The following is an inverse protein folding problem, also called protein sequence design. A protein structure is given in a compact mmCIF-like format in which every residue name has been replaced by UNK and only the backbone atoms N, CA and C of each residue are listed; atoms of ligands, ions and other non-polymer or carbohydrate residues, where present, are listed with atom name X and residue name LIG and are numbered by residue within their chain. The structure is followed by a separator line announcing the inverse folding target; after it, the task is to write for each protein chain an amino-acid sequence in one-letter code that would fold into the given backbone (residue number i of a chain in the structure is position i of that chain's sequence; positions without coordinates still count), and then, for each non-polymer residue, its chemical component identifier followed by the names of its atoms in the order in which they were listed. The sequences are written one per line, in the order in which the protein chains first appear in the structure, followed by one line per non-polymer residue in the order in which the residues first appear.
data_IF_037430479554
#
_entry.id   IF_037430479554
#
_cell.length_a   1.000
_cell.length_b   1.000
_cell.length_c   1.000
_cell.angle_alpha   90.00
_cell.angle_beta   90.00
_cell.angle_gamma   90.00
#
_symmetry.space_group_name_H-M   'P 1'
#
loop_
_entity.id
_entity.type
_entity.pdbx_description
1 polymer ?
#
# COMPACT_ATOMS: atom_id res chain seq x y z
N UNK A 1 -5.02 20.29 7.16
CA UNK A 1 -4.23 21.19 5.83
C UNK A 1 -2.98 20.81 6.45
N UNK A 2 -2.37 20.27 7.65
CA UNK A 2 -1.11 19.16 7.79
C UNK A 2 -0.85 18.42 6.86
N UNK A 3 -1.22 17.25 6.45
CA UNK A 3 -1.27 16.46 5.68
C UNK A 3 -0.69 16.91 4.54
N UNK A 4 -1.61 17.71 3.77
CA UNK A 4 -1.00 18.14 1.72
C UNK A 4 0.17 19.19 1.71
N UNK A 5 0.42 19.79 3.22
CA UNK A 5 1.60 20.74 3.48
C UNK A 5 2.61 20.09 3.04
N UNK A 6 2.73 18.70 4.17
CA UNK A 6 3.83 18.12 4.19
C UNK A 6 4.16 17.02 3.36
N UNK A 7 2.71 16.74 2.57
CA UNK A 7 3.20 16.21 0.51
C UNK A 7 4.21 16.79 0.35
N UNK A 8 3.42 18.16 0.30
CA UNK A 8 4.53 19.30 -1.08
C UNK A 8 5.62 19.46 -0.62
N UNK A 9 5.92 19.58 0.59
CA UNK A 9 7.40 19.75 0.84
C UNK A 9 8.29 18.59 0.62
N UNK A 10 7.59 17.48 0.50
CA UNK A 10 8.22 16.06 0.29
C UNK A 10 8.32 15.75 -1.37
N UNK A 11 7.91 15.99 -1.84
CA UNK A 11 7.35 15.46 -3.45
C UNK A 11 8.08 17.09 -4.49
N UNK A 12 8.09 17.73 -3.68
CA UNK A 12 7.97 19.39 -4.27
C UNK A 12 9.06 20.45 -3.52
N UNK A 13 9.91 19.92 -2.53
CA UNK A 13 10.62 21.28 -1.95
C UNK A 13 11.00 22.47 -3.01
N UNK A 14 10.43 23.84 -2.23
CA UNK A 14 10.85 24.79 -3.11
C UNK A 14 10.10 24.82 -4.61
N UNK A 15 9.05 23.91 -4.97
CA UNK A 15 8.95 23.90 -6.34
C UNK A 15 9.45 23.17 -7.48
N UNK A 16 10.29 22.20 -7.28
CA UNK A 16 11.25 21.58 -7.80
C UNK A 16 10.89 20.43 -7.64
N UNK A 17 11.01 19.15 -8.66
CA UNK A 17 10.52 17.62 -8.57
C UNK A 17 11.97 17.35 -7.02
N UNK A 18 11.42 16.70 -6.66
CA UNK A 18 12.30 16.27 -5.44
C UNK A 18 13.56 15.20 -6.39
N UNK A 19 14.70 14.97 -6.20
CA UNK A 19 15.52 14.22 -6.48
C UNK A 19 15.49 12.83 -6.25
N UNK A 20 15.60 12.04 -6.72
CA UNK A 20 15.63 10.26 -6.84
C UNK A 20 16.12 10.14 -5.18
N UNK A 21 14.90 9.62 -4.47
CA UNK A 21 15.36 9.06 -3.28
C UNK A 21 16.97 8.39 -3.39
N UNK A 22 17.53 8.45 -2.22
CA UNK A 22 18.97 7.61 -1.95
C UNK A 22 18.46 6.04 -2.08
N UNK A 23 18.98 5.54 -2.85
CA UNK A 23 17.77 4.05 -2.50
C UNK A 23 18.66 3.65 -1.01
N UNK A 24 17.79 3.31 -0.18
CA UNK A 24 17.94 2.93 1.49
C UNK A 24 19.26 1.83 1.44
N UNK A 25 19.76 1.44 2.47
CA UNK A 25 20.71 0.38 2.55
C UNK A 25 19.93 -0.94 3.19
N UNK A 26 20.68 -1.95 1.98
CA UNK A 26 20.32 -3.52 2.37
C UNK A 26 20.01 -4.01 3.73
N UNK A 27 20.83 -3.38 4.71
CA UNK A 27 21.26 -3.91 6.12
C UNK A 27 19.65 -3.02 7.00
N UNK A 28 19.79 -1.77 6.75
CA UNK A 28 18.75 -0.96 7.11
C UNK A 28 17.25 -1.31 6.83
N UNK A 29 16.81 -1.53 5.28
CA UNK A 29 16.28 -2.73 4.70
C UNK A 29 15.41 -4.16 5.55
N UNK A 30 16.41 -4.68 5.71
CA UNK A 30 16.11 -6.02 6.58
C UNK A 30 16.29 -5.76 8.08
N UNK A 31 16.85 -4.58 8.76
CA UNK A 31 16.17 -4.45 10.34
C UNK A 31 14.63 -3.92 10.44
N UNK A 32 14.55 -2.94 9.27
CA UNK A 32 13.18 -2.77 9.27
C UNK A 32 12.46 -3.46 8.74
N UNK A 33 12.21 -4.54 7.91
CA UNK A 33 11.66 -5.57 7.81
C UNK A 33 11.07 -6.54 9.05
N UNK A 34 12.53 -6.87 9.95
CA UNK A 34 12.32 -7.48 11.21
C UNK A 34 11.51 -6.98 11.83
N UNK A 35 11.54 -6.08 12.21
CA UNK A 35 11.00 -5.19 13.19
C UNK A 35 9.30 -5.47 12.85
N UNK A 36 8.96 -5.32 11.52
CA UNK A 36 7.86 -4.97 11.23
C UNK A 36 7.12 -6.44 10.88
N UNK A 37 7.87 -7.30 11.05
CA UNK A 37 7.54 -8.50 11.24
C UNK A 37 6.84 -8.85 12.49
N UNK A 38 7.41 -8.54 13.58
CA UNK A 38 7.54 -8.50 14.99
C UNK A 38 6.24 -7.78 15.56
N UNK A 39 6.04 -6.56 15.24
CA UNK A 39 5.53 -5.54 15.43
C UNK A 39 3.63 -6.32 14.52
N UNK A 40 3.99 -6.99 13.28
CA UNK A 40 2.39 -7.26 13.06
C UNK A 40 2.05 -8.59 13.43
N UNK A 41 3.12 -9.28 13.90
CA UNK A 41 3.06 -11.07 14.93
C UNK A 41 2.18 -10.20 16.32
N UNK A 42 3.06 -9.50 16.54
CA UNK A 42 2.62 -8.82 18.43
C UNK A 42 1.25 -8.72 18.21
N UNK A 43 0.73 -7.33 16.82
CA UNK A 43 -0.72 -7.65 16.42
C UNK A 43 -2.11 -8.25 16.82
N UNK A 44 -1.53 -9.76 16.70
CA UNK A 44 -2.38 -10.96 16.82
C UNK A 44 -3.42 -11.46 17.93
N UNK A 45 -4.72 -10.90 17.86
CA UNK A 45 -5.74 -11.18 18.53
C UNK A 45 -5.28 -12.92 19.43
N UNK A 46 -5.75 -13.17 20.75
CA UNK A 46 -5.64 -14.17 20.86
C UNK A 46 -7.57 -15.37 19.98
N UNK A 47 -8.52 -14.29 20.36
CA UNK A 47 -9.36 -14.72 19.53
C UNK A 47 -8.96 -15.44 18.44
N UNK A 48 -7.97 -14.87 17.36
CA UNK A 48 -7.48 -15.31 15.80
C UNK A 48 -7.07 -16.69 15.76
N UNK A 49 -5.94 -16.81 17.11
CA UNK A 49 -5.55 -17.99 17.50
C UNK A 49 -6.34 -19.20 17.70
N UNK A 50 -7.53 -18.75 18.27
CA UNK A 50 -8.48 -19.24 18.59
C UNK A 50 -9.21 -20.19 18.06
N UNK A 51 -9.60 -19.45 17.18
CA UNK A 51 -10.72 -19.68 15.50
C UNK A 51 -10.09 -20.08 14.62
N UNK A 52 -8.82 -19.90 14.48
CA UNK A 52 -7.84 -20.04 12.98
C UNK A 52 -6.91 -21.17 13.40
N UNK A 53 -6.63 -21.23 14.66
CA UNK A 53 -5.47 -21.67 14.64
C UNK A 53 -3.96 -20.87 14.70
N UNK A 54 -3.60 -20.97 15.97
CA UNK A 54 -2.02 -20.30 15.66
C UNK A 54 -1.22 -20.28 14.77
N UNK A 55 -0.99 -21.29 14.11
CA UNK A 55 0.12 -21.60 12.90
C UNK A 55 -0.69 -21.22 11.68
N UNK A 56 -1.91 -21.52 11.45
CA UNK A 56 -2.14 -20.80 10.52
C UNK A 56 -2.62 -19.27 10.51
N UNK A 57 -2.68 -18.72 10.97
CA UNK A 57 -2.61 -17.08 11.39
C UNK A 57 -1.24 -16.75 11.22
N UNK A 58 -0.56 -17.36 12.24
CA UNK A 58 0.91 -16.66 11.98
C UNK A 58 1.96 -16.77 10.44
N UNK A 59 1.22 -18.19 9.70
CA UNK A 59 1.50 -18.21 8.48
C UNK A 59 0.65 -16.88 7.43
N UNK A 60 -0.74 -17.22 7.63
CA UNK A 60 -1.29 -15.69 6.73
C UNK A 60 -0.76 -14.40 7.07
N UNK A 61 -0.34 -14.05 8.35
CA UNK A 61 0.21 -12.99 8.34
C UNK A 61 1.36 -12.64 7.85
N UNK A 62 2.29 -13.72 7.71
CA UNK A 62 3.44 -13.35 7.03
C UNK A 62 3.66 -13.52 5.57
N UNK A 63 2.50 -14.08 5.13
CA UNK A 63 2.03 -14.14 3.62
C UNK A 63 1.58 -12.64 3.35
N UNK A 64 0.76 -12.36 4.36
CA UNK A 64 -0.06 -11.00 3.60
C UNK A 64 1.24 -9.77 4.14
N UNK A 65 2.07 -10.50 4.80
CA UNK A 65 3.49 -9.13 5.03
C UNK A 65 4.42 -9.34 3.63
N UNK A 66 4.70 -10.59 3.43
CA UNK A 66 5.36 -11.11 1.68
C UNK A 66 4.23 -10.23 0.78
N UNK A 67 3.08 -10.42 0.58
CA UNK A 67 2.53 -9.46 -0.32
C UNK A 67 2.80 -8.04 -0.60
N UNK A 68 2.73 -7.74 0.44
CA UNK A 68 3.03 -6.13 0.50
C UNK A 68 4.41 -5.58 0.12
N UNK A 69 5.51 -6.60 0.22
CA UNK A 69 6.82 -6.46 -0.20
C UNK A 69 6.95 -6.63 -1.55
N UNK A 70 6.09 -6.51 -2.41
CA UNK A 70 6.05 -7.05 -4.05
C UNK A 70 5.59 -5.48 -4.63
N UNK A 71 6.07 -4.90 -5.28
CA UNK A 71 6.13 -3.55 -6.04
C UNK A 71 4.71 -3.52 -6.89
N UNK A 72 4.58 -4.53 -7.61
CA UNK A 72 3.36 -4.85 -8.80
C UNK A 72 2.14 -4.91 -7.90
N UNK A 73 1.69 -5.88 -6.73
CA UNK A 73 0.81 -5.45 -6.42
C UNK A 73 0.37 -4.55 -5.54
N UNK A 74 1.41 -3.72 -5.26
CA UNK A 74 1.03 -2.45 -4.58
C UNK A 74 0.77 -1.40 -5.59
N UNK A 75 1.36 -1.28 -6.66
CA UNK A 75 0.64 -0.50 -7.66
C UNK A 75 -0.87 -0.25 -8.21
N UNK A 76 -1.19 -2.08 -8.38
CA UNK A 76 -2.66 -2.66 -8.35
C UNK A 76 -3.37 -2.05 -6.97
N UNK A 77 -3.29 -2.12 -5.97
CA UNK A 77 -3.58 -1.86 -4.88
C UNK A 77 -4.09 -0.53 -4.66
N UNK A 78 -2.54 0.55 -5.13
CA UNK A 78 -2.61 2.03 -5.27
C UNK A 78 -3.77 2.35 -6.10
N UNK A 79 -4.26 1.68 -7.58
CA UNK A 79 -5.22 1.92 -8.20
C UNK A 79 -6.26 1.85 -7.93
N UNK A 80 -6.74 0.73 -7.43
CA UNK A 80 -8.68 0.67 -6.77
C UNK A 80 -8.39 1.80 -5.72
N UNK A 81 -7.58 1.71 -4.70
CA UNK A 81 -7.60 2.70 -4.03
C UNK A 81 -7.83 3.94 -4.53
N UNK A 82 -7.23 4.69 -5.54
CA UNK A 82 -7.98 5.42 -6.01
C UNK A 82 -8.66 5.41 -6.70
N UNK A 83 -8.95 4.63 -7.37
CA UNK A 83 -10.66 4.41 -8.23
C UNK A 83 -11.68 4.59 -6.85
N UNK A 84 -11.15 3.85 -5.85
CA UNK A 84 -12.25 4.16 -4.88
C UNK A 84 -12.93 5.04 -4.34
N UNK A 85 -11.36 6.02 -4.38
CA UNK A 85 -11.33 7.83 -3.59
C UNK A 85 -11.93 8.75 -4.56
N UNK A 86 -11.95 8.39 -5.89
CA UNK A 86 -12.55 9.12 -6.76
C UNK A 86 -13.98 8.81 -7.24
N UNK A 87 -14.19 7.70 -7.01
CA UNK A 87 -15.54 7.44 -6.93
C UNK A 87 -16.47 7.61 -5.96
N UNK A 88 -15.91 7.92 -5.10
CA UNK A 88 -16.91 8.37 -3.77
C UNK A 88 -16.76 9.99 -3.80
N UNK A 89 -15.61 11.06 -3.97
CA UNK A 89 -15.28 11.78 -4.45
C UNK A 89 -16.36 12.82 -5.14
N UNK A 90 -16.50 11.95 -6.48
CA UNK A 90 -17.25 12.76 -7.82
C UNK A 90 -17.79 11.48 -8.05
N UNK A 91 -19.22 11.32 -6.91
CA UNK A 91 -20.60 9.90 -7.59
C UNK A 91 -21.11 10.90 -8.56
N UNK A 92 -21.60 11.74 -9.57
CA UNK A 92 -21.91 12.64 -10.82
C UNK A 92 -20.67 12.17 -11.65
N UNK A 93 -19.61 12.05 -11.64
CA UNK A 93 -18.73 11.44 -13.15
C UNK A 93 -19.07 10.08 -12.95
N UNK A 94 -19.11 9.06 -14.30
CA UNK A 94 -19.64 7.73 -14.27
C UNK A 94 -17.66 7.58 -14.33
N UNK A 95 -17.02 7.55 -12.81
CA UNK A 95 -15.56 7.13 -13.52
C UNK A 95 -15.81 5.60 -13.40
N UNK A 96 -16.29 5.27 -12.86
CA UNK A 96 -15.89 3.64 -12.81
C UNK A 96 -16.24 3.21 -14.33
N UNK A 97 -16.96 3.92 -15.64
CA UNK A 97 -17.31 3.77 -16.81
C UNK A 97 -15.27 3.56 -17.52
N UNK A 98 -15.10 5.16 -17.17
CA UNK A 98 -13.87 5.60 -17.43
C UNK A 98 -13.01 4.36 -17.26
N UNK A 99 -12.91 3.98 -16.20
CA UNK A 99 -12.00 2.96 -15.50
C UNK A 99 -12.40 1.56 -16.31
N UNK A 100 -13.61 0.98 -16.77
CA UNK A 100 -13.93 0.01 -17.30
C UNK A 100 -13.51 0.17 -18.65
N UNK A 101 -13.30 1.40 -19.36
CA UNK A 101 -13.13 1.68 -20.56
C UNK A 101 -11.62 1.98 -21.09
N UNK A 102 -10.79 2.48 -19.91
CA UNK A 102 -9.27 2.05 -19.53
C UNK A 102 -8.69 1.14 -19.89
N UNK A 103 -9.46 -0.16 -18.86
CA UNK A 103 -9.01 -1.50 -18.88
C UNK A 103 -9.37 -2.19 -20.08
N UNK A 104 -10.52 -2.23 -20.25
CA UNK A 104 -10.61 -2.61 -21.83
C UNK A 104 -9.47 -2.81 -22.97
N UNK A 105 -9.38 -0.98 -22.70
CA UNK A 105 -8.18 -0.32 -23.73
C UNK A 105 -6.82 -0.91 -24.29
N UNK A 106 -6.83 -1.49 -22.89
CA UNK A 106 -5.17 -2.12 -22.66
C UNK A 106 -5.04 -3.83 -22.99
N UNK A 107 -6.21 -4.15 -23.55
CA UNK A 107 -6.07 -5.81 -24.47
C UNK A 107 -6.25 -5.84 -25.73
N UNK A 108 -5.22 -4.60 -26.25
CA UNK A 108 -4.94 -5.08 -28.05
C UNK A 108 -3.05 -4.47 -27.91
#
# INVERSE_FOLDING_TARGET
KTIIFHSRQSFWPNGVRSDKKVERDSAIKNRTRVAAKIALLSCLSDELKHIIGSETTRRGLLTVFDLFQRPILNRRLLYVLLEGVLSNLFPDKDINKLFIKMYSSKGK
#
